data_IF_858385836250
#
_entry.id   IF_858385836250
#
_cell.length_a   1.000
_cell.length_b   1.000
_cell.length_c   1.000
_cell.angle_alpha   90.00
_cell.angle_beta   90.00
_cell.angle_gamma   90.00
#
_symmetry.space_group_name_H-M   'P 1'
#
loop_
_entity.id
_entity.type
_entity.pdbx_description
1 polymer ?
#
# COMPACT_ATOMS: atom_id res chain seq x y z
N UNK A 1 -6.48 26.13 -4.40
CA UNK A 1 -5.88 24.44 -4.01
C UNK A 1 -5.70 24.22 -2.84
N UNK A 2 -6.04 24.09 -1.08
CA UNK A 2 -5.23 23.86 -0.37
C UNK A 2 -4.08 23.37 -0.34
N UNK A 3 -2.95 23.39 0.30
CA UNK A 3 -0.89 23.61 -0.29
C UNK A 3 -1.30 22.00 0.55
N UNK A 4 -1.95 21.74 1.69
CA UNK A 4 -1.64 21.01 2.68
C UNK A 4 -2.41 19.33 2.20
N UNK A 5 -3.50 19.60 1.52
CA UNK A 5 -4.56 18.71 0.56
C UNK A 5 -3.54 18.16 -0.74
N UNK A 6 -2.72 19.01 -1.29
CA UNK A 6 -1.93 18.84 -2.54
C UNK A 6 -1.01 17.97 -1.79
N UNK A 7 -0.66 18.47 -0.34
CA UNK A 7 0.55 17.58 -0.05
C UNK A 7 0.13 16.04 -0.23
N UNK A 8 -0.60 15.86 0.63
CA UNK A 8 -1.43 14.34 1.18
C UNK A 8 -1.78 13.68 -0.22
N UNK A 9 -2.05 14.30 -1.32
CA UNK A 9 -2.29 13.56 -2.52
C UNK A 9 -0.90 13.41 -2.83
N UNK A 10 -0.04 13.90 -2.93
CA UNK A 10 1.48 13.52 -3.75
C UNK A 10 2.15 12.85 -2.61
N UNK A 11 1.76 12.65 -1.39
CA UNK A 11 2.45 11.49 -0.46
C UNK A 11 1.57 10.33 -0.66
N UNK A 12 0.45 10.17 -1.18
CA UNK A 12 -0.61 8.82 -1.00
C UNK A 12 -0.05 8.32 -2.48
N UNK A 13 0.21 9.17 -3.63
CA UNK A 13 -0.18 8.88 -4.66
C UNK A 13 1.98 8.26 -4.82
N UNK A 14 3.06 8.60 -4.06
CA UNK A 14 4.35 8.12 -4.52
C UNK A 14 4.09 6.96 -3.40
N UNK A 15 3.28 7.12 -2.13
CA UNK A 15 3.21 5.59 -1.44
C UNK A 15 3.10 4.39 -2.29
N UNK A 16 1.59 4.66 -2.93
CA UNK A 16 0.82 3.76 -3.94
C UNK A 16 1.80 2.72 -5.11
N UNK A 17 2.98 4.50 -5.77
CA UNK A 17 3.99 3.73 -6.37
C UNK A 17 4.85 2.53 -6.16
N UNK A 18 5.47 2.88 -4.91
CA UNK A 18 6.54 2.23 -4.16
C UNK A 18 5.84 0.84 -3.93
N UNK A 19 4.60 0.67 -3.37
CA UNK A 19 4.20 -0.33 -3.42
C UNK A 19 3.66 -1.49 -4.31
N UNK A 20 3.40 -0.87 -5.72
CA UNK A 20 3.28 -1.25 -6.88
C UNK A 20 4.58 -1.94 -7.50
N UNK A 21 5.42 -0.85 -7.47
CA UNK A 21 6.45 -1.23 -7.79
C UNK A 21 7.26 -2.49 -7.18
N UNK A 22 7.31 -2.88 -5.42
CA UNK A 22 7.48 -3.71 -5.05
C UNK A 22 6.18 -4.92 -4.97
N UNK A 23 5.85 -4.62 -5.65
CA UNK A 23 4.65 -5.83 -6.16
C UNK A 23 3.39 -5.70 -5.20
N UNK A 24 3.54 -5.04 -3.92
CA UNK A 24 2.86 -4.88 -2.42
C UNK A 24 1.25 -5.12 -3.72
N UNK A 25 0.31 -5.09 -2.56
CA UNK A 25 -1.31 -4.75 -2.98
C UNK A 25 -1.47 -3.40 -2.42
N UNK A 26 -1.89 -2.85 -3.31
CA UNK A 26 -2.83 -0.93 -3.09
C UNK A 26 -3.89 -1.26 -2.54
N UNK A 27 -4.69 -0.66 -2.09
CA UNK A 27 -6.48 -0.59 -1.60
C UNK A 27 -6.75 0.77 -1.32
N UNK A 28 -7.69 1.21 -2.12
CA UNK A 28 -7.99 3.20 -1.14
C UNK A 28 -8.21 2.93 0.30
N UNK A 29 -8.80 1.69 0.83
CA UNK A 29 -8.23 1.71 2.21
C UNK A 29 -7.00 1.72 2.85
N UNK A 30 -5.94 1.41 2.22
CA UNK A 30 -4.70 1.66 3.07
C UNK A 30 -4.36 3.03 2.83
N UNK A 31 -4.95 3.79 1.45
CA UNK A 31 -4.70 5.43 1.60
C UNK A 31 -4.90 6.02 2.62
N UNK A 32 -6.20 6.02 2.63
CA UNK A 32 -7.30 6.50 3.66
C UNK A 32 -6.45 5.86 5.14
N UNK A 33 -6.26 5.18 5.37
CA UNK A 33 -5.60 4.81 6.72
C UNK A 33 -4.28 5.83 6.95
N UNK A 34 -3.65 5.70 6.32
CA UNK A 34 -2.08 6.06 5.84
C UNK A 34 -1.95 7.70 6.27
N UNK A 35 -3.07 8.22 5.38
CA UNK A 35 -2.84 10.13 4.89
C UNK A 35 -4.22 10.48 5.59
N UNK A 36 -5.49 9.82 6.00
CA UNK A 36 -6.51 10.42 6.43
C UNK A 36 -7.47 11.09 5.21
N UNK A 37 -6.82 11.00 3.57
CA UNK A 37 -7.74 11.20 2.69
C UNK A 37 -8.83 10.64 2.93
N UNK A 38 -9.95 11.07 1.89
CA UNK A 38 -11.25 10.80 1.89
C UNK A 38 -11.16 9.41 0.77
N UNK A 39 -11.90 8.45 0.95
CA UNK A 39 -12.24 7.10 0.16
C UNK A 39 -12.16 7.82 -1.51
N UNK A 40 -12.27 8.79 -1.71
CA UNK A 40 -12.61 9.58 -3.46
C UNK A 40 -11.86 9.71 -4.14
N UNK A 41 -10.81 10.76 -3.31
CA UNK A 41 -9.78 11.10 -3.08
C UNK A 41 -8.37 10.36 -3.30
N UNK A 42 -8.48 8.99 -2.29
CA UNK A 42 -7.84 7.69 -2.77
C UNK A 42 -7.70 7.05 -3.99
N UNK A 43 -9.09 7.05 -4.72
CA UNK A 43 -9.74 6.23 -6.09
C UNK A 43 -8.96 7.69 -7.39
N UNK A 44 -9.58 8.35 -7.07
CA UNK A 44 -8.92 9.48 -7.76
C UNK A 44 -7.28 9.61 -8.56
N UNK A 45 -6.60 9.06 -7.07
CA UNK A 45 -5.34 9.17 -7.07
C UNK A 45 -4.75 8.48 -8.18
N UNK A 46 -5.17 7.22 -7.47
CA UNK A 46 -4.94 5.69 -8.11
C UNK A 46 -5.33 5.41 -9.62
N UNK A 47 -6.48 6.22 -9.97
CA UNK A 47 -7.04 5.79 -11.47
C UNK A 47 -6.21 6.97 -12.27
N UNK A 48 -5.38 7.78 -11.93
CA UNK A 48 -4.20 8.53 -12.63
C UNK A 48 -3.38 8.08 -13.11
N UNK A 49 -2.96 6.31 -12.80
CA UNK A 49 -1.73 5.90 -13.14
C UNK A 49 -1.66 4.27 -12.55
N UNK A 50 -3.35 3.66 -12.54
CA UNK A 50 -3.33 2.09 -12.04
C UNK A 50 -4.99 2.04 -12.92
N UNK A 51 -4.69 0.71 -13.17
CA UNK A 51 -6.09 0.16 -13.26
C UNK A 51 -6.88 -0.39 -12.10
N UNK A 52 -7.66 -0.89 -11.73
CA UNK A 52 -8.84 -1.43 -11.08
C UNK A 52 -8.69 -2.73 -11.52
N UNK A 53 -7.83 -3.71 -10.22
CA UNK A 53 -7.66 -5.35 -10.65
C UNK A 53 -8.66 -5.87 -9.94
N UNK A 54 -8.50 -7.36 -9.19
CA UNK A 54 -8.83 -8.21 -8.04
C UNK A 54 -8.97 -7.24 -6.82
N UNK A 55 -9.83 -6.54 -6.70
CA UNK A 55 -9.31 -5.95 -5.46
C UNK A 55 -8.18 -5.23 -4.74
N UNK A 56 -7.32 -5.27 -6.14
CA UNK A 56 -6.18 -4.34 -5.81
C UNK A 56 -5.80 -3.17 -7.22
N UNK A 57 -4.59 -2.98 -7.37
CA UNK A 57 -4.44 -1.87 -8.34
C UNK A 57 -3.52 -1.93 -9.28
N UNK A 58 -3.02 -2.16 -10.34
CA UNK A 58 -2.02 -2.76 -11.19
C UNK A 58 -1.51 -1.27 -12.07
N UNK A 59 -0.45 -0.69 -12.16
CA UNK A 59 0.27 0.05 -12.89
C UNK A 59 -0.46 -0.30 -14.61
N UNK A 60 -1.23 1.04 -15.58
CA UNK A 60 -1.51 1.16 -16.71
C UNK A 60 -0.10 0.26 -17.57
N UNK A 61 1.01 1.00 -17.12
CA UNK A 61 2.42 1.01 -17.95
C UNK A 61 3.15 -0.42 -17.41
N UNK A 62 3.12 -0.93 -18.22
CA UNK A 62 4.53 -2.50 -17.90
C UNK A 62 5.41 -2.03 -18.35
N UNK A 63 6.37 -2.69 -17.38
CA UNK A 63 8.11 -2.46 -17.80
C UNK A 63 8.46 -2.86 -18.93
N UNK A 64 9.59 -1.84 -19.48
CA UNK A 64 9.96 -1.93 -20.92
C UNK A 64 10.98 -3.70 -20.97
N UNK A 65 10.62 -4.69 -21.58
CA UNK A 65 11.29 -5.63 -21.33
C UNK A 65 13.09 -5.04 -21.74
N UNK A 66 13.23 -4.41 -22.66
CA UNK A 66 14.26 -3.85 -23.39
C UNK A 66 15.05 -3.02 -23.04
N UNK A 67 14.71 -2.29 -22.08
CA UNK A 67 15.16 -0.86 -20.89
C UNK A 67 16.26 -1.12 -21.31
N UNK A 68 16.93 -2.03 -20.30
CA UNK A 68 18.37 -2.26 -19.64
C UNK A 68 19.22 -3.48 -21.10
N UNK A 69 18.21 -3.43 -22.07
CA UNK A 69 19.11 -4.57 -23.35
C UNK A 69 20.07 -3.24 -23.96
N UNK A 70 21.19 -3.27 -24.36
CA UNK A 70 22.42 -2.69 -25.69
C UNK A 70 21.84 -2.95 -26.62
N UNK A 71 21.61 -1.82 -27.78
CA UNK A 71 21.14 -1.96 -29.15
C UNK A 71 22.53 -2.07 -29.98
N UNK A 72 23.54 -2.73 -29.36
CA UNK A 72 24.64 -3.03 -30.16
C UNK A 72 25.15 -4.61 -30.69
N UNK A 73 24.36 -4.45 -31.16
CA UNK A 73 24.20 -5.48 -32.79
C UNK A 73 26.00 -5.65 -33.70
N UNK A 74 26.61 -5.40 -33.16
CA UNK A 74 28.10 -5.63 -33.58
C UNK A 74 28.46 -7.00 -33.65
N UNK A 75 28.42 -7.71 -35.08
CA UNK A 75 27.96 -9.16 -35.46
C UNK A 75 29.66 -10.22 -34.71
N UNK A 76 30.19 -9.79 -34.30
CA UNK A 76 31.84 -10.44 -33.60
C UNK A 76 30.65 -10.70 -32.05
N UNK A 77 30.67 -11.82 -31.91
CA UNK A 77 30.85 -12.37 -30.41
C UNK A 77 31.46 -12.04 -29.28
N UNK A 78 30.32 -11.19 -28.93
CA UNK A 78 30.34 -10.86 -27.15
C UNK A 78 29.04 -11.08 -26.45
N UNK A 79 28.99 -11.31 -25.02
CA UNK A 79 27.49 -11.26 -24.68
C UNK A 79 26.54 -10.27 -24.67
N UNK A 80 25.66 -10.30 -24.83
CA UNK A 80 24.41 -8.75 -24.98
C UNK A 80 24.98 -8.01 -23.74
N UNK A 81 25.42 -7.34 -23.78
CA UNK A 81 26.13 -6.52 -21.96
C UNK A 81 24.52 -5.10 -21.80
N UNK A 82 24.52 -5.52 -21.13
CA UNK A 82 23.47 -4.47 -20.45
C UNK A 82 23.73 -3.00 -20.68
N UNK A 83 22.87 -1.99 -20.96
CA UNK A 83 22.95 -0.85 -21.44
C UNK A 83 23.59 0.25 -19.60
N UNK A 84 24.69 0.54 -19.68
CA UNK A 84 25.31 0.75 -17.94
C UNK A 84 24.71 2.09 -18.35
N UNK A 85 24.16 3.19 -18.95
CA UNK A 85 23.32 3.98 -18.81
C UNK A 85 22.23 4.26 -18.25
N UNK A 86 21.47 3.04 -19.05
CA UNK A 86 19.96 2.52 -18.48
C UNK A 86 19.89 2.09 -16.88
N UNK A 87 21.30 1.38 -16.72
CA UNK A 87 21.11 0.31 -15.61
C UNK A 87 21.63 1.80 -14.55
N UNK A 88 22.34 2.50 -14.40
CA UNK A 88 22.66 4.10 -14.08
C UNK A 88 21.82 4.67 -13.77
N UNK A 89 20.79 5.58 -14.26
CA UNK A 89 19.42 5.66 -14.28
C UNK A 89 18.81 5.09 -13.41
N UNK A 90 18.44 3.41 -13.67
CA UNK A 90 17.90 2.89 -12.51
C UNK A 90 18.75 2.64 -11.03
N UNK A 91 19.86 2.82 -10.82
CA UNK A 91 20.10 2.51 -9.20
C UNK A 91 19.76 4.03 -9.31
N UNK A 92 20.26 5.44 -9.65
CA UNK A 92 19.88 6.60 -9.28
C UNK A 92 18.50 6.86 -8.37
N UNK A 93 17.59 6.41 -9.50
CA UNK A 93 15.71 6.56 -9.20
C UNK A 93 15.73 5.45 -8.03
N UNK A 94 16.26 4.42 -7.87
CA UNK A 94 16.44 3.20 -6.81
C UNK A 94 16.61 4.10 -5.14
N UNK A 95 17.88 5.44 -5.10
CA UNK A 95 18.81 5.78 -4.33
C UNK A 95 16.96 6.83 -3.71
N UNK A 96 16.93 7.64 -4.85
CA UNK A 96 16.12 8.92 -4.36
C UNK A 96 14.82 8.19 -3.81
N UNK A 97 13.99 6.74 -4.45
CA UNK A 97 12.94 5.92 -3.48
C UNK A 97 13.22 5.67 -1.98
N UNK A 98 14.45 5.64 -2.35
CA UNK A 98 14.40 5.11 -0.64
C UNK A 98 14.30 6.11 0.12
N UNK A 99 15.20 7.60 -0.20
CA UNK A 99 15.00 8.49 0.73
C UNK A 99 13.63 8.80 0.94
N UNK A 100 12.75 8.68 -0.63
CA UNK A 100 11.36 9.65 -0.62
C UNK A 100 10.40 8.38 0.40
N UNK A 101 10.76 7.12 0.35
CA UNK A 101 10.20 5.90 1.05
C UNK A 101 10.17 5.86 3.14
N UNK A 102 11.63 6.38 3.06
CA UNK A 102 12.33 7.04 4.49
C UNK A 102 11.32 8.24 4.55
N UNK A 103 11.05 9.28 4.28
CA UNK A 103 10.40 10.53 4.34
C UNK A 103 8.81 9.89 4.91
N UNK A 104 8.34 9.08 3.71
CA UNK A 104 6.58 8.72 3.52
C UNK A 104 6.19 7.87 5.14
N UNK A 105 7.04 6.98 5.16
CA UNK A 105 6.55 6.36 6.68
C UNK A 105 6.95 7.26 7.88
N UNK A 106 7.74 8.07 7.92
CA UNK A 106 7.96 9.02 8.89
C UNK A 106 6.43 9.65 9.09
N UNK A 107 5.86 10.09 8.08
CA UNK A 107 4.67 10.92 7.52
C UNK A 107 3.75 9.84 8.60
N UNK A 108 3.60 9.07 7.91
CA UNK A 108 2.44 7.35 8.05
C UNK A 108 2.30 7.17 9.81
N UNK A 109 4.12 6.95 10.18
CA UNK A 109 3.94 6.76 11.70
C UNK A 109 3.55 7.52 12.48
N UNK A 110 3.59 8.83 12.10
CA UNK A 110 3.03 10.47 12.79
C UNK A 110 1.45 10.29 13.12
N UNK A 111 0.63 9.56 11.83
CA UNK A 111 -0.45 9.68 11.23
C UNK A 111 -1.30 8.82 12.25
N UNK A 112 -0.83 7.26 12.10
CA UNK A 112 -0.88 6.24 12.59
C UNK A 112 -1.03 6.14 14.59
N UNK A 113 -0.30 6.86 14.83
CA UNK A 113 0.39 7.18 16.55
C UNK A 113 -0.66 8.09 16.61
N UNK A 114 -1.49 8.96 15.98
CA UNK A 114 -2.22 10.18 16.35
C UNK A 114 -3.81 9.44 16.34
N UNK A 115 -3.92 8.42 15.60
CA UNK A 115 -5.58 7.48 15.60
C UNK A 115 -5.36 6.84 17.11
N UNK A 116 -6.06 7.45 17.26
CA UNK A 116 -6.94 6.49 18.76
C UNK A 116 -7.10 5.40 18.22
N UNK A 117 -6.28 4.17 18.58
CA UNK A 117 -7.07 2.51 18.30
C UNK A 117 -8.01 2.13 19.16
N UNK A 118 -9.36 2.50 18.44
CA UNK A 118 -10.63 1.76 19.10
C UNK A 118 -10.16 0.54 19.69
N UNK A 119 -9.61 0.16 20.74
CA UNK A 119 -9.61 -1.18 21.36
C UNK A 119 -11.04 -1.80 21.17
N UNK A 120 -11.19 -2.98 20.95
CA UNK A 120 -12.25 -3.73 20.54
C UNK A 120 -12.31 -4.27 21.82
N UNK A 121 -13.10 -3.35 22.80
CA UNK A 121 -13.68 -4.05 23.82
C UNK A 121 -14.45 -5.22 23.92
N UNK A 122 -13.84 -6.21 23.79
CA UNK A 122 -14.18 -7.70 24.20
C UNK A 122 -15.04 -7.67 25.40
N UNK A 123 -16.52 -7.53 25.39
CA UNK A 123 -17.05 -7.28 26.75
C UNK A 123 -17.52 -9.04 26.82
N UNK A 124 -16.33 -9.49 27.57
CA UNK A 124 -17.12 -10.59 28.32
C UNK A 124 -18.12 -10.65 29.65
N UNK A 125 -19.40 -10.70 29.00
CA UNK A 125 -20.18 -10.19 29.76
C UNK A 125 -20.50 -11.59 30.32
N UNK A 126 -19.81 -12.15 31.34
CA UNK A 126 -20.36 -13.23 32.32
C UNK A 126 -21.28 -13.54 32.87
N UNK A 127 -22.19 -14.00 32.90
CA UNK A 127 -23.12 -14.39 33.26
C UNK A 127 -23.14 -15.92 34.16
N UNK A 128 -23.07 -15.64 35.22
CA UNK A 128 -23.52 -17.20 36.01
C UNK A 128 -25.04 -17.28 36.23
N UNK A 129 -25.43 -17.80 35.56
CA UNK A 129 -26.79 -18.34 35.57
C UNK A 129 -26.74 -19.75 36.74
N UNK A 130 -27.07 -19.16 37.87
CA UNK A 130 -27.69 -20.38 38.75
C UNK A 130 -28.42 -21.08 38.13
N UNK A 131 -28.00 -22.57 38.22
CA UNK A 131 -29.43 -23.65 37.95
C UNK A 131 -30.35 -23.67 39.19
N UNK A 132 -31.39 -23.70 38.92
CA UNK A 132 -32.42 -24.17 39.62
C UNK A 132 -33.34 -25.77 39.97
N UNK A 133 -32.54 -25.72 41.20
CA UNK A 133 -33.11 -27.17 41.82
C UNK A 133 -34.20 -27.12 41.59
N UNK A 134 -34.60 -28.22 40.44
CA UNK A 134 -36.09 -28.58 40.89
C UNK A 134 -36.75 -29.92 41.45
N UNK A 135 -36.71 -29.88 42.92
CA UNK A 135 -37.56 -30.75 43.75
C UNK A 135 -38.83 -30.73 43.61
N UNK A 136 -39.87 -31.79 42.85
CA UNK A 136 -40.96 -31.94 43.42
C UNK A 136 -41.75 -33.40 42.92
N UNK A 137 -41.81 -34.38 43.79
CA UNK A 137 -42.61 -35.24 43.41
C UNK A 137 -43.81 -35.27 42.76
N UNK A 138 -44.55 -36.19 42.37
CA UNK A 138 -45.78 -37.04 42.66
C UNK A 138 -46.44 -38.09 41.42
N UNK A 139 -46.80 -39.32 41.62
CA UNK A 139 -47.57 -40.07 41.48
C UNK A 139 -48.23 -40.00 39.92
N UNK A 140 -48.37 -41.29 39.11
CA UNK A 140 -49.61 -42.16 39.09
C UNK A 140 -48.98 -43.04 38.72
#
# INVERSE_FOLDING_TARGET
LDEHRAQLWRDARDLALCLIDACQPVTRALLTKCFQIESKDAEDILSTFAVHGNRTWKLRILPDPVFLESEIWDADESCGDFSPENAALVLEQRRFWLERWAELRKRIDITLSTVPTRARRNSSRGSPTKSPTQTRKNNR
#
